data_IF_757225501944
#
_entry.id   IF_757225501944
#
_cell.length_a   1.000
_cell.length_b   1.000
_cell.length_c   1.000
_cell.angle_alpha   90.00
_cell.angle_beta   90.00
_cell.angle_gamma   90.00
#
_symmetry.space_group_name_H-M   'P 1'
#
loop_
_entity.id
_entity.type
_entity.pdbx_description
1 polymer ?
#
# COMPACT_ATOMS: atom_id res chain seq x y z
N UNK A 1 -9.74 10.99 13.90
CA UNK A 1 -8.62 10.78 14.17
C UNK A 1 -8.01 11.93 15.23
N UNK A 2 -7.55 11.36 16.41
CA UNK A 2 -7.07 11.87 17.85
C UNK A 2 -5.71 12.80 16.87
N UNK A 3 -5.67 13.83 17.09
CA UNK A 3 -4.36 14.69 17.27
C UNK A 3 -2.94 14.27 18.08
N UNK A 4 -2.46 13.65 17.46
CA UNK A 4 -1.42 13.25 18.55
C UNK A 4 -0.26 14.25 18.40
N UNK A 5 -0.60 14.79 19.72
CA UNK A 5 0.33 16.18 19.86
C UNK A 5 1.83 15.42 19.99
N UNK A 6 2.87 16.03 19.44
CA UNK A 6 4.42 15.47 19.41
C UNK A 6 4.86 15.73 21.35
N UNK A 7 5.33 14.45 21.71
CA UNK A 7 6.04 14.85 22.91
C UNK A 7 7.17 15.71 23.47
N UNK A 8 7.13 16.52 24.05
CA UNK A 8 8.23 17.40 24.10
C UNK A 8 9.47 16.57 24.73
N UNK A 9 10.96 16.76 23.90
CA UNK A 9 12.06 15.75 24.59
C UNK A 9 12.22 15.46 25.90
N UNK A 10 12.26 13.97 25.71
CA UNK A 10 12.75 13.40 26.79
C UNK A 10 11.75 12.28 27.14
N UNK A 11 10.46 11.89 26.60
CA UNK A 11 9.50 11.09 26.33
C UNK A 11 9.48 9.41 25.79
N UNK A 12 8.99 8.68 26.53
CA UNK A 12 8.95 7.02 26.22
C UNK A 12 8.83 7.10 24.48
N UNK A 13 8.95 5.98 23.88
CA UNK A 13 8.91 6.13 22.32
C UNK A 13 7.51 5.34 22.26
N UNK A 14 6.63 6.09 20.76
CA UNK A 14 5.99 6.19 20.72
C UNK A 14 4.74 5.11 19.69
N UNK A 15 4.54 3.83 19.71
CA UNK A 15 4.12 3.07 19.18
C UNK A 15 2.92 3.19 18.20
N UNK A 16 3.02 3.68 16.84
CA UNK A 16 1.82 3.36 15.68
C UNK A 16 1.52 1.92 15.03
N UNK A 17 0.44 2.05 14.65
CA UNK A 17 0.06 1.51 13.86
C UNK A 17 0.34 1.80 12.45
N UNK A 18 0.84 1.53 11.36
CA UNK A 18 0.92 1.98 10.14
C UNK A 18 -0.15 0.80 9.19
N UNK A 19 -1.60 1.51 9.15
CA UNK A 19 -2.48 0.50 7.84
C UNK A 19 -1.69 0.62 6.51
N UNK A 20 -2.06 -0.81 5.86
CA UNK A 20 -2.11 -1.28 4.83
C UNK A 20 -3.15 -0.46 3.60
N UNK A 21 -2.71 -0.32 2.29
CA UNK A 21 -3.92 0.73 1.78
C UNK A 21 -3.83 -0.77 0.80
N UNK A 22 -5.11 -0.53 0.54
CA UNK A 22 -5.93 -0.93 -0.47
C UNK A 22 -6.43 -0.29 -1.66
N UNK A 23 -6.22 -0.41 -3.19
CA UNK A 23 -6.87 -0.12 -4.37
C UNK A 23 -7.96 -0.79 -4.80
N UNK A 24 -9.07 -0.60 -4.25
CA UNK A 24 -10.27 -1.34 -4.73
C UNK A 24 -10.21 -1.34 -6.33
N UNK A 25 -9.91 0.20 -6.88
CA UNK A 25 -10.33 0.07 -8.41
C UNK A 25 -9.45 1.37 -8.92
N UNK A 26 -8.72 0.93 -10.05
CA UNK A 26 -7.67 1.63 -10.26
C UNK A 26 -8.16 2.53 -11.88
N UNK A 27 -8.26 3.60 -12.48
CA UNK A 27 -8.45 3.66 -13.84
C UNK A 27 -7.21 4.41 -14.33
N UNK A 28 -7.18 4.45 -15.24
CA UNK A 28 -5.91 5.12 -15.81
C UNK A 28 -6.72 6.50 -16.70
N UNK A 29 -7.01 7.34 -16.39
CA UNK A 29 -7.34 8.69 -17.18
C UNK A 29 -6.37 9.91 -17.97
N UNK A 30 -5.37 9.45 -18.11
CA UNK A 30 -4.53 10.45 -19.18
C UNK A 30 -2.78 10.28 -18.95
N UNK A 31 -2.25 11.38 -19.22
CA UNK A 31 -0.91 10.64 -19.08
C UNK A 31 -0.81 13.05 -19.14
N UNK A 32 0.15 13.03 -17.95
CA UNK A 32 0.23 14.65 -17.55
C UNK A 32 2.08 14.47 -18.47
N UNK A 33 2.33 16.01 -18.82
CA UNK A 33 3.40 16.58 -19.73
C UNK A 33 5.14 16.02 -19.48
N UNK A 34 4.81 15.62 -18.26
CA UNK A 34 5.86 14.97 -17.00
C UNK A 34 6.10 14.02 -17.63
N UNK A 35 5.15 12.99 -18.18
CA UNK A 35 5.10 11.37 -18.41
C UNK A 35 4.70 10.74 -17.00
N UNK A 36 4.09 11.08 -15.71
CA UNK A 36 3.18 11.11 -14.78
C UNK A 36 2.14 10.57 -15.18
N UNK A 37 1.62 9.22 -14.91
CA UNK A 37 -0.03 8.80 -15.41
C UNK A 37 -1.21 9.09 -14.46
N UNK A 38 -2.20 9.76 -14.91
CA UNK A 38 -3.37 10.49 -14.38
C UNK A 38 -3.77 9.01 -13.84
N UNK A 39 -4.92 9.24 -12.52
CA UNK A 39 -5.17 8.02 -12.04
C UNK A 39 -6.69 8.59 -11.69
N UNK A 40 -7.68 7.43 -11.62
CA UNK A 40 -8.90 7.80 -10.94
C UNK A 40 -9.28 6.07 -10.00
N UNK A 41 -8.80 6.23 -8.66
CA UNK A 41 -8.59 5.51 -8.32
C UNK A 41 -9.68 5.44 -6.76
N UNK A 42 -10.20 3.93 -5.92
CA UNK A 42 -10.76 4.26 -4.95
C UNK A 42 -9.71 3.35 -4.33
N UNK A 43 -9.14 4.01 -2.40
CA UNK A 43 -8.48 2.94 -1.72
C UNK A 43 -9.55 3.32 -0.70
N UNK A 44 -8.29 2.16 -0.03
CA UNK A 44 -8.83 2.13 1.56
C UNK A 44 -7.84 1.85 2.72
N UNK A 45 -7.95 1.77 3.61
CA UNK A 45 -7.26 1.46 4.87
C UNK A 45 -8.00 -0.01 4.85
N UNK A 46 -6.90 -0.96 4.98
CA UNK A 46 -6.69 -2.39 5.78
C UNK A 46 -6.26 -2.59 7.24
N UNK A 47 -7.00 -3.45 7.97
CA UNK A 47 -6.30 -4.02 9.39
C UNK A 47 -5.08 -4.31 9.31
N UNK A 48 -4.52 -5.02 8.35
CA UNK A 48 -3.19 -5.83 8.11
C UNK A 48 -2.34 -4.14 8.15
N UNK A 49 -1.45 -4.36 8.91
CA UNK A 49 -0.31 -3.06 10.23
C UNK A 49 0.65 -3.35 10.01
N UNK A 50 1.79 -2.20 9.68
CA UNK A 50 2.94 -2.78 10.02
C UNK A 50 3.24 -1.81 11.63
N UNK A 51 4.09 -1.97 12.76
CA UNK A 51 4.27 -1.08 13.97
C UNK A 51 5.44 -0.19 14.11
N UNK A 52 5.10 0.65 14.18
CA UNK A 52 6.44 1.75 13.98
C UNK A 52 6.89 2.21 15.48
N UNK A 53 7.53 2.32 15.58
CA UNK A 53 7.68 2.07 17.24
C UNK A 53 9.20 3.77 17.06
N UNK A 54 8.76 5.12 17.29
CA UNK A 54 9.44 6.62 17.08
C UNK A 54 10.15 6.83 18.90
N UNK A 55 11.62 6.98 18.61
CA UNK A 55 11.98 7.20 19.81
C UNK A 55 12.62 8.46 19.35
N UNK A 56 12.15 9.89 19.96
CA UNK A 56 12.80 10.95 19.99
C UNK A 56 13.93 11.17 20.22
N UNK A 57 15.02 12.38 20.45
CA UNK A 57 15.89 12.07 20.67
C UNK A 57 17.48 10.86 20.16
N UNK A 58 17.13 10.17 19.58
CA UNK A 58 17.80 9.18 18.87
C UNK A 58 17.99 9.35 17.46
N UNK A 59 18.79 8.92 16.64
CA UNK A 59 18.53 8.80 15.45
C UNK A 59 19.17 7.00 14.90
N UNK A 60 18.76 6.82 13.68
CA UNK A 60 18.86 5.07 13.32
C UNK A 60 17.69 4.59 13.27
N UNK A 61 17.62 3.99 12.54
CA UNK A 61 16.36 2.58 11.70
C UNK A 61 17.29 1.56 12.09
N UNK A 62 15.37 0.70 12.75
CA UNK A 62 15.97 -0.73 12.45
C UNK A 62 14.42 -1.30 11.86
N UNK A 63 14.78 -2.24 11.19
CA UNK A 63 13.58 -3.51 10.64
C UNK A 63 13.37 -4.81 11.38
N UNK A 64 12.63 -5.22 11.53
CA UNK A 64 12.25 -6.33 12.45
C UNK A 64 10.71 -6.82 11.54
N UNK A 65 10.61 -8.39 11.77
CA UNK A 65 9.33 -9.01 11.45
C UNK A 65 9.48 -9.76 10.64
N UNK A 66 8.01 -10.27 9.85
CA UNK A 66 8.50 -11.59 8.84
C UNK A 66 8.76 -10.92 7.18
N UNK A 67 8.86 -9.71 6.97
CA UNK A 67 9.08 -9.21 6.18
C UNK A 67 10.10 -8.02 5.57
N UNK A 68 11.04 -8.18 6.66
CA UNK A 68 11.97 -7.39 6.99
C UNK A 68 13.18 -6.87 5.96
N UNK A 69 13.13 -8.50 5.34
CA UNK A 69 14.22 -8.72 4.58
C UNK A 69 14.30 -7.64 3.08
N UNK A 70 15.41 -7.20 2.80
CA UNK A 70 15.70 -6.52 1.55
C UNK A 70 14.76 -5.15 1.94
N UNK A 71 14.45 -4.44 3.27
CA UNK A 71 14.49 -3.15 3.41
C UNK A 71 15.53 -2.39 4.02
N UNK A 72 15.76 -1.64 3.04
CA UNK A 72 16.53 -0.56 3.10
C UNK A 72 16.47 0.33 4.94
N UNK A 73 17.52 0.25 5.69
CA UNK A 73 17.55 1.40 6.78
C UNK A 73 18.68 2.12 6.60
N UNK A 74 18.94 2.85 5.62
CA UNK A 74 18.97 4.25 5.19
C UNK A 74 18.37 5.29 4.39
N UNK A 75 19.16 6.27 4.13
CA UNK A 75 18.25 7.39 3.84
C UNK A 75 17.47 6.52 2.11
N UNK A 76 17.27 5.81 1.84
CA UNK A 76 16.50 5.58 0.80
C UNK A 76 15.35 5.10 1.40
N UNK A 77 15.04 4.89 2.17
CA UNK A 77 13.97 4.49 2.84
C UNK A 77 12.92 5.46 3.29
N UNK A 78 11.30 5.47 2.53
CA UNK A 78 10.40 6.26 2.80
C UNK A 78 10.36 7.13 4.13
N UNK A 79 10.79 6.11 5.20
CA UNK A 79 10.21 6.56 6.52
C UNK A 79 11.50 7.54 7.12
N UNK A 80 13.23 7.81 6.56
CA UNK A 80 14.14 8.61 6.26
C UNK A 80 13.94 9.54 6.13
N UNK A 81 13.11 9.38 4.88
CA UNK A 81 12.75 11.01 3.55
C UNK A 81 11.95 11.48 4.10
N UNK A 82 10.56 10.81 5.04
CA UNK A 82 9.70 11.40 5.96
C UNK A 82 9.94 12.34 7.13
N UNK A 83 11.13 11.71 7.84
CA UNK A 83 11.59 12.25 8.76
C UNK A 83 12.36 14.24 8.54
N UNK A 84 13.07 13.47 7.42
CA UNK A 84 14.21 14.61 6.85
C UNK A 84 12.57 15.78 6.32
N UNK A 85 11.99 15.63 5.71
CA UNK A 85 10.61 16.58 5.16
C UNK A 85 9.66 17.30 6.00
N UNK A 86 9.67 16.32 7.45
CA UNK A 86 9.29 16.92 8.36
C UNK A 86 10.34 17.30 9.58
N UNK A 87 11.38 17.68 8.75
CA UNK A 87 12.26 18.63 10.07
C UNK A 87 12.40 17.76 11.31
N UNK A 88 12.55 16.35 11.59
CA UNK A 88 12.28 15.50 12.76
C UNK A 88 13.69 14.88 12.78
N UNK A 89 14.30 14.12 13.71
CA UNK A 89 15.06 13.10 13.97
C UNK A 89 14.25 12.19 15.54
N UNK A 90 14.19 11.11 14.50
CA UNK A 90 14.12 10.02 15.52
C UNK A 90 14.93 8.47 15.27
N UNK A 91 14.90 7.73 16.45
CA UNK A 91 15.01 6.37 15.98
C UNK A 91 14.19 5.48 15.60
N UNK A 92 14.17 5.48 14.40
CA UNK A 92 12.87 4.49 13.93
C UNK A 92 12.92 2.99 13.91
N UNK A 93 11.94 2.40 14.91
CA UNK A 93 12.27 0.48 15.01
C UNK A 93 10.74 0.27 13.90
N UNK A 94 10.24 -0.37 13.07
CA UNK A 94 9.73 -1.20 12.69
C UNK A 94 9.72 -2.68 12.29
N UNK A 95 8.44 -3.04 12.55
CA UNK A 95 8.08 -4.01 13.09
C UNK A 95 7.24 -4.68 11.50
N UNK A 96 7.89 -4.88 10.38
CA UNK A 96 7.41 -5.01 9.11
C UNK A 96 6.29 -6.66 9.04
N UNK A 97 5.22 -6.26 8.99
CA UNK A 97 4.30 -7.10 8.83
C UNK A 97 3.49 -6.77 6.84
N UNK A 98 3.37 -5.69 6.36
CA UNK A 98 3.65 -5.40 5.00
C UNK A 98 3.99 -6.08 4.36
N UNK A 99 3.91 -7.53 3.45
CA UNK A 99 4.58 -7.92 2.33
C UNK A 99 5.28 -6.45 1.55
N UNK A 100 6.41 -5.97 1.02
CA UNK A 100 6.73 -5.61 0.21
C UNK A 100 6.74 -6.17 -1.17
N UNK A 101 6.55 -4.97 -2.34
CA UNK A 101 6.05 -5.31 -3.71
C UNK A 101 4.91 -6.09 -3.80
N UNK A 102 3.80 -5.88 -3.17
CA UNK A 102 2.73 -6.41 -2.93
C UNK A 102 1.42 -5.73 -3.25
N UNK A 103 1.92 -4.28 -3.82
CA UNK A 103 0.53 -3.41 -4.11
C UNK A 103 -0.15 -3.14 -2.85
N UNK A 104 0.38 -3.36 -1.35
CA UNK A 104 -0.38 -2.86 -0.49
C UNK A 104 -0.17 -1.56 0.59
N UNK A 105 1.28 -0.88 -0.37
CA UNK A 105 1.55 0.35 0.60
C UNK A 105 2.66 0.84 1.58
N UNK A 106 3.44 -0.76 1.62
CA UNK A 106 3.55 -0.63 3.08
C UNK A 106 4.74 0.05 3.56
N UNK A 107 5.57 0.58 2.68
CA UNK A 107 6.63 1.81 3.06
C UNK A 107 5.97 3.03 2.89
N UNK A 108 4.79 3.25 2.38
CA UNK A 108 4.16 4.86 2.08
C UNK A 108 3.51 4.47 3.42
N UNK A 109 3.22 4.08 4.24
CA UNK A 109 2.21 4.02 4.76
C UNK A 109 3.53 4.11 6.25
N UNK A 110 4.44 3.66 6.49
CA UNK A 110 5.40 3.77 7.40
C UNK A 110 5.73 5.02 7.15
N UNK A 111 6.34 6.00 6.16
CA UNK A 111 6.14 7.40 6.28
C UNK A 111 5.08 8.18 6.48
N UNK A 112 3.81 7.53 5.96
CA UNK A 112 3.00 8.44 6.24
C UNK A 112 2.54 8.11 8.33
N UNK A 113 3.06 7.20 8.84
CA UNK A 113 2.74 7.41 10.38
C UNK A 113 3.75 7.97 10.91
N UNK A 114 5.39 8.69 10.10
CA UNK A 114 5.98 9.05 10.64
C UNK A 114 5.93 10.99 10.44
N UNK A 115 4.95 11.13 9.36
CA UNK A 115 4.94 12.32 9.23
C UNK A 115 3.39 12.65 10.14
N UNK A 116 2.13 12.30 10.28
CA UNK A 116 1.50 12.12 11.13
C UNK A 116 1.86 12.18 12.93
N UNK A 117 2.83 11.85 12.95
CA UNK A 117 3.69 11.78 13.66
C UNK A 117 3.83 12.69 14.35
N UNK A 118 4.89 13.42 13.05
CA UNK A 118 5.37 14.70 13.06
C UNK A 118 4.66 16.32 13.27
N UNK A 119 3.55 15.82 12.93
CA UNK A 119 2.12 17.00 13.05
C UNK A 119 2.49 17.59 11.37
N UNK A 120 2.22 16.36 11.09
CA UNK A 120 2.40 16.65 9.13
C UNK A 120 0.77 17.25 8.73
N UNK A 121 0.65 18.23 8.07
CA UNK A 121 -1.04 17.89 7.73
C UNK A 121 -1.30 17.47 6.40
N UNK A 122 -2.84 17.73 6.35
CA UNK A 122 -3.54 17.00 5.27
C UNK A 122 -4.63 18.15 4.36
N UNK A 123 -3.93 19.47 4.76
CA UNK A 123 -4.15 19.79 3.78
C UNK A 123 -3.54 20.01 2.07
N UNK A 124 -4.21 20.37 0.39
CA UNK A 124 -3.61 20.24 -0.32
C UNK A 124 -2.13 20.32 -0.73
N UNK A 125 -1.34 21.36 0.19
CA UNK A 125 0.25 21.40 -0.31
C UNK A 125 0.51 20.41 0.54
N UNK A 126 0.37 20.34 1.88
CA UNK A 126 0.75 18.92 2.72
C UNK A 126 0.49 17.73 1.72
N UNK A 127 -0.22 17.56 1.37
CA UNK A 127 -0.56 16.16 0.55
C UNK A 127 0.38 16.07 -1.02
N UNK A 128 0.67 17.05 -1.31
CA UNK A 128 1.54 17.43 -2.74
C UNK A 128 2.50 17.43 -2.52
N UNK A 129 3.31 17.97 -1.03
CA UNK A 129 4.63 17.50 -0.41
C UNK A 129 5.05 16.10 -0.22
N UNK A 130 3.66 15.40 0.33
CA UNK A 130 3.47 14.23 0.67
C UNK A 130 3.77 12.94 -0.73
N UNK A 131 3.44 13.43 -2.03
CA UNK A 131 2.95 12.42 -3.05
C UNK A 131 4.22 12.27 -3.79
N UNK A 132 5.45 13.87 -3.64
CA UNK A 132 6.79 13.72 -4.60
C UNK A 132 7.91 12.54 -3.61
N UNK A 133 7.86 12.31 -2.35
CA UNK A 133 8.42 10.83 -1.83
C UNK A 133 7.61 9.53 -2.01
N UNK A 134 6.25 9.43 -2.30
CA UNK A 134 5.61 8.60 -3.43
C UNK A 134 4.14 8.49 -3.16
N UNK A 135 3.71 8.19 -4.30
CA UNK A 135 2.14 8.42 -5.22
C UNK A 135 0.93 8.48 -3.67
N UNK A 136 1.71 6.96 -3.06
CA UNK A 136 0.58 6.79 -1.47
C UNK A 136 0.57 7.02 -0.57
N UNK A 137 1.49 7.84 -0.09
CA UNK A 137 1.91 8.66 1.14
C UNK A 137 0.74 9.40 1.59
N UNK A 138 0.16 10.28 0.38
CA UNK A 138 -1.20 11.50 0.48
C UNK A 138 -2.67 10.60 0.74
N UNK A 139 -2.78 9.29 0.12
CA UNK A 139 -3.64 8.63 0.83
C UNK A 139 -3.33 7.88 2.24
N UNK A 140 -2.38 7.50 2.21
CA UNK A 140 -1.57 7.03 3.88
C UNK A 140 -1.84 7.90 4.69
N UNK A 141 -1.64 9.32 4.52
CA UNK A 141 -1.92 10.37 5.59
C UNK A 141 -3.26 10.65 5.48
N UNK A 142 -4.20 10.62 4.79
CA UNK A 142 -5.77 10.75 5.05
C UNK A 142 -6.08 9.87 5.36
N UNK A 143 -5.64 8.77 5.20
CA UNK A 143 -6.27 6.80 5.73
C UNK A 143 -8.30 6.94 5.11
N UNK A 144 -8.40 5.94 5.88
CA UNK A 144 -9.83 5.41 5.91
C UNK A 144 -10.27 5.34 4.14
N UNK A 145 -11.67 5.33 3.54
CA UNK A 145 -11.69 5.20 2.10
C UNK A 145 -11.60 6.67 1.58
N UNK A 146 -11.16 6.54 0.58
CA UNK A 146 -11.46 7.72 -0.28
C UNK A 146 -11.19 7.72 -2.00
N UNK A 147 -11.16 7.93 -3.21
CA UNK A 147 -11.04 8.77 -4.01
C UNK A 147 -9.61 9.32 -4.40
N UNK A 148 -9.04 8.98 -4.79
CA UNK A 148 -7.56 9.16 -5.15
C UNK A 148 -7.16 9.77 -6.70
N UNK A 149 -6.79 10.71 -6.96
CA UNK A 149 -7.00 11.72 -8.42
C UNK A 149 -5.68 12.23 -8.23
N UNK A 150 -5.89 12.62 -10.06
CA UNK A 150 -4.10 13.30 -10.45
C UNK A 150 -3.22 11.64 -10.26
N UNK A 151 -1.91 12.10 -9.76
CA UNK A 151 -0.92 11.12 -9.51
C UNK A 151 -0.31 10.32 -8.26
N UNK A 152 -2.23 10.72 -7.56
CA UNK A 152 -2.28 10.43 -6.10
C UNK A 152 -2.03 11.23 -5.06
N UNK A 153 -2.11 12.86 -5.53
CA UNK A 153 -1.90 13.74 -4.47
C UNK A 153 -3.26 14.09 -4.33
N UNK A 154 -4.60 14.32 -4.94
CA UNK A 154 -5.65 14.91 -4.85
C UNK A 154 -6.71 13.27 -3.98
N UNK A 155 -6.60 13.65 -3.09
CA UNK A 155 -7.58 12.54 -1.83
C UNK A 155 -8.80 13.60 -1.56
N UNK A 156 -9.82 13.02 -1.92
CA UNK A 156 -11.23 13.08 -1.05
C UNK A 156 -11.88 11.98 -0.41
N UNK A 157 -11.85 12.12 0.83
CA UNK A 157 -12.05 11.09 1.81
C UNK A 157 -14.15 10.60 1.05
N UNK A 158 -14.51 9.38 1.55
CA UNK A 158 -15.48 8.89 0.93
C UNK A 158 -15.91 8.26 2.51
N UNK A 159 -17.63 7.81 1.91
CA UNK A 159 -18.22 7.72 3.69
C UNK A 159 -17.33 6.01 3.75
N UNK A 160 -17.31 6.17 5.54
CA UNK A 160 -16.67 4.94 5.66
C UNK A 160 -17.73 3.23 5.43
N UNK A 161 -17.23 2.42 4.79
CA UNK A 161 -18.06 1.07 4.81
C UNK A 161 -17.04 -0.01 5.47
N UNK A 162 -17.69 -0.64 6.14
CA UNK A 162 -17.35 -2.00 6.77
C UNK A 162 -17.47 -2.94 5.37
N UNK A 163 -16.33 -3.78 5.61
CA UNK A 163 -16.59 -4.54 4.90
C UNK A 163 -15.11 -5.87 4.90
N UNK A 164 -15.94 -6.87 4.70
CA UNK A 164 -14.96 -8.06 4.82
C UNK A 164 -13.72 -7.91 3.70
N UNK A 165 -12.65 -8.19 3.56
CA UNK A 165 -11.37 -8.12 2.44
C UNK A 165 -10.88 -9.38 2.72
N UNK A 166 -10.81 -10.19 1.81
CA UNK A 166 -9.78 -11.82 1.91
C UNK A 166 -9.00 -11.57 0.73
N UNK A 167 -7.38 -11.56 1.43
CA UNK A 167 -6.45 -11.03 0.42
C UNK A 167 -5.95 -12.58 0.43
N UNK A 168 -5.25 -12.66 -0.85
CA UNK A 168 -4.60 -13.45 -1.36
C UNK A 168 -2.86 -12.94 -2.17
N UNK A 169 -1.62 -13.34 -1.23
CA UNK A 169 -0.49 -12.31 -1.60
C UNK A 169 0.25 -13.59 -1.75
N UNK A 170 0.77 -13.68 -3.66
CA UNK A 170 1.83 -14.56 -3.72
C UNK A 170 3.02 -13.88 -3.73
N UNK A 171 3.76 -15.59 -3.44
CA UNK A 171 5.49 -15.14 -3.10
C UNK A 171 5.96 -14.76 -4.62
N UNK A 172 5.44 -13.84 -5.25
CA UNK A 172 5.86 -12.51 -6.24
C UNK A 172 5.94 -10.93 -5.70
N UNK A 173 6.47 -10.26 -6.89
CA UNK A 173 6.62 -9.01 -6.83
C UNK A 173 6.62 -8.59 -8.17
N UNK A 174 5.47 -7.37 -8.10
CA UNK A 174 5.33 -6.86 -9.73
C UNK A 174 6.27 -5.47 -9.45
N UNK A 175 7.22 -4.73 -10.43
CA UNK A 175 7.95 -3.29 -10.28
C UNK A 175 6.36 -3.03 -10.64
N UNK A 176 6.07 -1.83 -9.82
CA UNK A 176 5.17 -0.51 -10.13
C UNK A 176 5.54 0.24 -11.60
N UNK A 177 6.91 0.91 -11.78
CA UNK A 177 7.37 1.81 -12.56
C UNK A 177 7.11 -0.10 -13.55
N UNK A 178 7.37 -0.25 -13.55
CA UNK A 178 7.31 -1.83 -14.90
C UNK A 178 6.40 -2.28 -15.61
N UNK A 179 5.25 -2.22 -14.63
CA UNK A 179 3.63 -2.27 -14.71
C UNK A 179 3.24 -1.20 -15.79
N UNK A 180 3.57 0.17 -15.13
CA UNK A 180 3.43 1.34 -15.89
C UNK A 180 3.72 1.19 -17.45
N UNK A 181 4.79 0.87 -17.31
CA UNK A 181 5.62 0.94 -19.01
C UNK A 181 4.74 -0.01 -19.58
N UNK A 182 4.80 -1.27 -19.36
CA UNK A 182 3.91 -2.43 -19.83
C UNK A 182 2.49 -1.88 -20.02
N UNK A 183 1.95 -0.83 -19.55
CA UNK A 183 0.42 -0.60 -19.72
C UNK A 183 0.72 0.45 -21.23
N UNK A 184 2.09 1.33 -20.90
CA UNK A 184 2.40 2.29 -22.46
C UNK A 184 2.31 1.29 -23.47
N UNK A 185 3.02 0.14 -23.36
CA UNK A 185 3.58 -0.62 -24.27
C UNK A 185 2.41 -1.15 -25.28
N UNK A 186 1.73 -1.39 -24.25
CA UNK A 186 0.43 -2.24 -24.59
C UNK A 186 -0.85 -1.34 -25.51
N UNK A 187 -0.37 -0.09 -25.65
CA UNK A 187 -1.42 0.66 -26.10
C UNK A 187 -2.23 1.79 -25.49
N UNK A 188 -1.85 1.53 -23.91
CA UNK A 188 -2.71 2.42 -23.14
C UNK A 188 -4.31 1.08 -23.02
N UNK A 189 -4.40 -0.07 -22.50
CA UNK A 189 -5.71 -1.04 -22.16
C UNK A 189 -6.57 -0.50 -21.53
N UNK A 190 -8.11 -0.23 -21.66
CA UNK A 190 -8.67 0.35 -20.49
C UNK A 190 -9.28 -1.34 -20.53
N UNK A 191 -8.87 -2.12 -19.03
CA UNK A 191 -10.11 -3.31 -18.86
C UNK A 191 -11.28 -3.13 -18.49
N UNK A 192 -12.28 -4.33 -18.72
CA UNK A 192 -13.64 -4.48 -18.24
C UNK A 192 -14.16 -4.06 -16.73
N UNK A 193 -12.68 -4.93 -16.52
CA UNK A 193 -12.17 -5.16 -14.97
C UNK A 193 -11.98 -4.09 -13.93
N UNK A 194 -12.06 -3.77 -12.38
CA UNK A 194 -11.59 -2.75 -11.61
C UNK A 194 -10.52 -2.09 -11.89
N UNK A 195 -9.16 -3.02 -12.35
CA UNK A 195 -8.06 -2.05 -12.66
C UNK A 195 -7.48 -2.44 -14.19
N UNK A 196 -7.06 -1.64 -14.26
CA UNK A 196 -7.02 -0.94 -16.00
C UNK A 196 -5.30 -1.54 -16.13
N UNK A 197 -4.28 -2.13 -14.89
CA UNK A 197 -2.98 -1.96 -14.60
C UNK A 197 -3.11 -3.93 -14.73
N UNK A 198 -4.01 -4.59 -14.72
CA UNK A 198 -4.17 -5.84 -14.61
C UNK A 198 -3.68 -6.35 -15.66
N UNK A 199 -3.89 -6.08 -16.72
CA UNK A 199 -2.92 -6.85 -18.13
C UNK A 199 -1.38 -6.49 -17.52
N UNK A 200 -1.57 -5.47 -18.20
CA UNK A 200 0.36 -4.88 -17.58
C UNK A 200 1.14 -5.80 -16.90
N UNK A 201 0.17 -5.83 -15.66
CA UNK A 201 0.89 -6.31 -14.26
C UNK A 201 1.30 -8.16 -14.74
N UNK A 202 0.07 -8.53 -15.51
CA UNK A 202 0.10 -10.55 -16.03
C UNK A 202 1.27 -10.23 -17.05
N UNK A 203 1.32 -9.07 -17.86
CA UNK A 203 2.98 -9.20 -18.87
C UNK A 203 4.00 -9.22 -18.35
N UNK A 204 4.33 -8.24 -17.26
CA UNK A 204 5.51 -8.04 -16.09
C UNK A 204 5.83 -9.50 -15.52
N UNK A 205 5.03 -9.84 -14.96
CA UNK A 205 4.96 -10.92 -14.64
C UNK A 205 4.37 -12.18 -14.61
N UNK A 206 4.37 -12.88 -15.42
CA UNK A 206 3.43 -13.98 -16.30
C UNK A 206 2.85 -14.90 -15.17
N UNK A 207 3.52 -15.43 -14.17
CA UNK A 207 3.09 -16.17 -12.80
C UNK A 207 1.84 -15.80 -12.32
N UNK A 208 1.51 -15.04 -12.08
CA UNK A 208 0.31 -14.05 -11.77
C UNK A 208 -1.10 -14.56 -12.03
N UNK A 209 -1.11 -14.91 -13.83
CA UNK A 209 -2.13 -15.18 -14.41
C UNK A 209 -2.52 -16.52 -13.83
N UNK A 210 -1.69 -17.71 -13.06
CA UNK A 210 -2.11 -18.75 -12.54
C UNK A 210 -2.40 -18.51 -10.87
N UNK A 211 -1.96 -17.53 -10.08
CA UNK A 211 -3.11 -17.25 -8.99
C UNK A 211 -3.83 -16.62 -9.31
N UNK A 212 -4.09 -15.80 -10.31
CA UNK A 212 -5.61 -15.37 -10.48
C UNK A 212 -6.21 -16.29 -10.63
N UNK A 213 -6.20 -16.75 -12.02
CA UNK A 213 -7.35 -18.32 -12.08
C UNK A 213 -7.40 -19.10 -10.84
N UNK A 214 -6.28 -19.48 -9.55
CA UNK A 214 -6.38 -20.41 -9.01
C UNK A 214 -7.33 -19.71 -7.78
N UNK A 215 -7.28 -18.57 -7.83
CA UNK A 215 -8.00 -18.04 -7.18
C UNK A 215 -9.49 -18.16 -7.60
N UNK A 216 -9.67 -17.68 -8.87
CA UNK A 216 -11.08 -17.67 -8.95
C UNK A 216 -11.60 -18.81 -8.98
N UNK A 217 -11.17 -20.61 -9.68
CA UNK A 217 -11.32 -21.36 -9.47
C UNK A 217 -11.82 -21.58 -8.30
N UNK A 218 -11.84 -21.67 -7.11
CA UNK A 218 -11.81 -21.70 -5.77
C UNK A 218 -12.78 -21.15 -5.21
N UNK A 219 -12.93 -19.72 -5.33
CA UNK A 219 -14.16 -18.53 -4.68
C UNK A 219 -15.40 -18.85 -5.84
N UNK A 220 -15.07 -19.19 -6.86
CA UNK A 220 -16.37 -18.97 -8.07
C UNK A 220 -16.28 -17.32 -8.26
N UNK A 221 -15.78 -16.68 -8.26
CA UNK A 221 -15.39 -15.41 -8.52
C UNK A 221 -14.24 -14.44 -8.88
N UNK A 222 -14.30 -13.85 -10.16
CA UNK A 222 -12.91 -13.23 -10.08
C UNK A 222 -12.22 -12.47 -9.45
N UNK A 223 -11.15 -12.74 -8.57
CA UNK A 223 -10.65 -11.75 -7.94
C UNK A 223 -9.90 -10.47 -8.24
N UNK A 224 -9.93 -9.47 -7.97
CA UNK A 224 -9.50 -8.17 -8.00
C UNK A 224 -7.80 -7.87 -7.99
N UNK A 225 -7.18 -7.27 -8.59
CA UNK A 225 -5.55 -6.95 -8.46
C UNK A 225 -5.51 -5.97 -7.18
N UNK A 226 -4.77 -5.56 -6.84
CA UNK A 226 -4.63 -4.64 -5.60
C UNK A 226 -3.47 -3.76 -6.28
N UNK A 227 -3.93 -2.50 -6.97
CA UNK A 227 -2.52 -1.54 -7.69
C UNK A 227 -2.21 -1.99 -8.37
N UNK A 228 -0.58 -1.93 -8.56
CA UNK A 228 0.13 -3.01 -9.57
C UNK A 228 0.57 -4.25 -9.63
N UNK A 229 -0.15 -4.78 -8.60
CA UNK A 229 0.32 -6.35 -7.97
C UNK A 229 1.45 -6.26 -6.71
N UNK A 230 1.63 -7.56 -6.22
CA UNK A 230 0.89 -9.04 -6.72
C UNK A 230 0.04 -9.44 -6.15
N UNK A 231 -0.06 -8.75 -4.88
CA UNK A 231 -1.58 -9.09 -4.07
C UNK A 231 -3.25 -9.12 -4.89
N UNK A 232 -4.17 -10.08 -4.62
CA UNK A 232 -5.10 -10.32 -5.06
C UNK A 232 -6.20 -10.68 -4.24
N UNK A 233 -6.84 -9.85 -4.39
CA UNK A 233 -8.12 -9.71 -3.31
C UNK A 233 -9.47 -9.89 -3.55
N UNK A 234 -10.39 -10.58 -2.88
CA UNK A 234 -12.25 -10.64 -2.95
C UNK A 234 -12.86 -9.97 -1.60
N UNK A 235 -13.81 -9.26 -1.65
CA UNK A 235 -14.77 -9.07 -1.00
C UNK A 235 -15.61 -9.83 -0.57
N UNK A 236 -15.45 -10.68 -0.40
CA UNK A 236 -16.03 -12.12 0.00
C UNK A 236 -15.48 -12.24 1.80
N UNK A 237 -16.53 -12.30 2.31
CA UNK A 237 -16.44 -12.86 3.51
C UNK A 237 -16.15 -14.34 3.88
N UNK A 238 -15.27 -14.68 4.81
CA UNK A 238 -14.73 -16.34 4.87
C UNK A 238 -14.73 -16.02 6.24
N UNK A 239 -15.75 -16.98 6.87
CA UNK A 239 -15.22 -17.88 8.11
C UNK A 239 -13.88 -17.82 8.24
N UNK A 240 -13.07 -18.47 9.07
CA UNK A 240 -11.61 -18.85 9.46
C UNK A 240 -11.73 -20.27 8.09
N UNK A 241 -13.03 -21.53 8.81
CA UNK A 241 -13.15 -23.10 8.01
C UNK A 241 -13.44 -22.80 6.84
N UNK A 242 -13.82 -21.55 6.36
CA UNK A 242 -14.86 -22.03 4.74
C UNK A 242 -13.31 -20.99 3.94
N UNK A 243 -12.19 -20.33 4.60
CA UNK A 243 -10.99 -19.53 4.03
C UNK A 243 -10.13 -20.63 3.60
N UNK A 244 -10.10 -21.08 4.91
CA UNK A 244 -8.86 -22.27 4.89
C UNK A 244 -9.28 -23.73 4.06
N UNK A 245 -10.60 -23.60 4.14
CA UNK A 245 -11.08 -25.20 2.39
C UNK A 245 -10.46 -24.48 1.39
N UNK A 246 -10.89 -23.40 1.55
CA UNK A 246 -11.30 -22.47 0.08
C UNK A 246 -9.81 -22.50 -0.66
N UNK A 247 -9.08 -22.04 0.19
CA UNK A 247 -7.98 -21.12 0.20
C UNK A 247 -6.50 -21.67 0.52
N UNK A 248 -6.35 -22.61 1.23
CA UNK A 248 -5.61 -23.02 2.16
C UNK A 248 -4.47 -23.97 1.45
N UNK A 249 -4.77 -24.44 0.47
CA UNK A 249 -3.79 -25.18 -0.87
C UNK A 249 -3.31 -24.33 -1.26
N UNK A 250 -3.68 -23.13 -1.51
CA UNK A 250 -2.43 -21.69 -2.15
C UNK A 250 -1.41 -21.27 -0.76
N UNK A 251 -1.75 -21.27 -0.12
CA UNK A 251 -0.56 -21.11 1.26
C UNK A 251 0.47 -22.24 1.42
N UNK A 252 0.04 -23.70 0.90
CA UNK A 252 1.16 -24.89 0.31
C UNK A 252 1.95 -24.09 -0.71
N UNK A 253 1.41 -23.39 -1.84
CA UNK A 253 2.26 -23.28 -2.87
C UNK A 253 3.11 -21.54 -2.58
N UNK A 254 3.34 -21.23 -1.07
CA UNK A 254 3.49 -19.86 -0.77
C UNK A 254 2.86 -19.06 -0.59
N UNK A 255 1.79 -19.26 -0.97
CA UNK A 255 1.04 -17.57 -1.01
C UNK A 255 0.33 -17.28 0.74
N UNK A 256 0.64 -15.99 1.14
CA UNK A 256 -0.61 -15.65 2.15
C UNK A 256 -1.63 -15.38 1.80
N UNK A 257 -2.15 -15.72 3.11
CA UNK A 257 -4.26 -15.63 2.31
C UNK A 257 -4.02 -14.63 4.07
N UNK A 258 -4.70 -13.17 3.71
CA UNK A 258 -5.09 -12.79 5.22
C UNK A 258 -6.67 -12.44 5.04
#
# INVERSE_FOLDING_TARGET
MTKVTPPSDGSAGVTLRAHAKLTRSLRMTGLRDDGFHLIDAEMVSIDLHDLITITPGRTGMSVTGPYADGVPVDGSNLVARALELAGRRAHVSIDKRIPHGGGLGGGSTDAAAILHWAGFGTDPDALIAASRLGADISFCLVGGRARVSGIGEIVEPLPHVERAITLVIPPLSVSTPAAYRAWDELGGPTGDGPNDLEVAALVVEPRMRWWRDAIAERIGEAPVLAGSGATWFTERAFTDDERDNALGDLVDEGARVV
#
